data_IF_294427220830
#
_entry.id   IF_294427220830
#
_cell.length_a   1.000
_cell.length_b   1.000
_cell.length_c   1.000
_cell.angle_alpha   90.00
_cell.angle_beta   90.00
_cell.angle_gamma   90.00
#
_symmetry.space_group_name_H-M   'P 1'
#
loop_
_entity.id
_entity.type
_entity.pdbx_description
1 polymer ?
#
# COMPACT_ATOMS: atom_id res chain seq x y z
N UNK A 1 8.24 12.87 14.90
CA UNK A 1 7.35 11.81 15.33
C UNK A 1 6.07 11.77 15.40
N UNK A 2 5.99 10.54 14.24
CA UNK A 2 4.11 10.63 14.10
C UNK A 2 3.04 10.55 14.69
N UNK A 3 2.21 9.90 14.48
CA UNK A 3 1.12 10.26 15.51
C UNK A 3 1.15 8.51 15.75
N UNK A 4 1.41 7.85 14.54
CA UNK A 4 1.50 6.38 14.87
C UNK A 4 2.73 5.60 15.05
N UNK A 5 3.27 6.41 15.50
CA UNK A 5 4.55 6.07 16.21
C UNK A 5 4.62 6.40 17.67
N UNK A 6 4.08 7.16 17.95
CA UNK A 6 3.73 7.28 18.98
C UNK A 6 2.57 6.20 19.85
N UNK A 7 1.73 6.26 19.09
CA UNK A 7 0.59 4.69 19.36
C UNK A 7 2.02 3.70 19.36
N UNK A 8 2.63 3.35 18.55
CA UNK A 8 3.60 1.75 18.93
C UNK A 8 3.96 2.27 19.85
N UNK A 9 4.77 3.08 20.27
CA UNK A 9 5.62 3.64 21.60
C UNK A 9 4.91 3.45 22.88
N UNK A 10 3.93 3.65 22.64
CA UNK A 10 2.92 3.56 23.99
C UNK A 10 2.02 2.00 23.93
N UNK A 11 2.93 1.46 22.96
CA UNK A 11 2.01 -0.23 23.20
C UNK A 11 0.65 -0.22 23.24
N UNK A 12 -0.14 0.82 22.59
CA UNK A 12 -1.51 0.62 22.05
C UNK A 12 -1.89 0.53 20.76
N UNK A 13 -3.19 0.36 19.92
CA UNK A 13 -3.83 0.62 19.03
C UNK A 13 -4.58 1.58 18.44
N UNK A 14 -4.68 1.46 17.41
CA UNK A 14 -5.60 3.17 17.37
C UNK A 14 -7.23 2.93 18.10
N UNK A 15 -7.79 1.56 17.84
CA UNK A 15 -8.53 1.15 18.84
C UNK A 15 -9.02 1.26 20.41
N UNK A 16 -7.43 0.50 20.43
CA UNK A 16 -7.44 1.59 22.08
C UNK A 16 -7.28 2.73 22.65
N UNK A 17 -6.47 3.17 21.21
CA UNK A 17 -6.71 4.89 21.83
C UNK A 17 -8.02 5.35 21.66
N UNK A 18 -9.28 5.16 20.64
CA UNK A 18 -10.63 5.22 20.56
C UNK A 18 -10.83 5.11 21.75
N UNK A 19 -10.91 4.08 22.58
CA UNK A 19 -11.42 4.13 23.82
C UNK A 19 -11.11 4.96 24.63
N UNK A 20 -9.85 4.89 24.89
CA UNK A 20 -9.26 5.68 25.97
C UNK A 20 -9.25 7.22 26.13
N UNK A 21 -9.17 7.77 24.79
CA UNK A 21 -9.95 9.16 24.35
C UNK A 21 -10.82 9.43 24.27
N UNK A 22 -11.83 8.60 24.32
CA UNK A 22 -13.36 8.70 23.56
C UNK A 22 -13.61 9.85 22.42
N UNK A 23 -12.74 9.47 21.54
CA UNK A 23 -12.89 9.82 20.29
C UNK A 23 -13.03 8.65 19.56
N UNK A 24 -14.33 8.97 18.44
CA UNK A 24 -14.61 8.29 17.89
C UNK A 24 -13.92 7.50 16.39
N UNK A 25 -13.64 6.47 16.64
CA UNK A 25 -13.22 5.70 15.67
C UNK A 25 -12.92 6.01 14.24
N UNK A 26 -13.71 6.71 13.39
CA UNK A 26 -13.91 7.48 12.42
C UNK A 26 -12.56 8.71 12.21
N UNK A 27 -13.27 9.39 13.43
CA UNK A 27 -12.22 10.86 13.71
C UNK A 27 -10.66 10.29 13.83
N UNK A 28 -10.84 9.47 14.83
CA UNK A 28 -8.82 8.83 14.55
C UNK A 28 -8.65 8.26 13.63
N UNK A 29 -9.37 7.59 13.00
CA UNK A 29 -8.75 7.04 11.60
C UNK A 29 -8.47 7.96 10.45
N UNK A 30 -9.26 9.11 10.24
CA UNK A 30 -8.77 10.07 9.91
C UNK A 30 -7.89 10.76 10.16
N UNK A 31 -7.34 11.56 11.54
CA UNK A 31 -6.06 12.16 12.01
C UNK A 31 -5.22 10.85 11.92
N UNK A 32 -5.36 9.49 12.08
CA UNK A 32 -3.72 8.92 11.74
C UNK A 32 -3.67 8.07 10.46
N UNK A 33 -4.75 8.87 9.36
CA UNK A 33 -4.16 8.63 8.10
C UNK A 33 -3.64 10.27 7.61
N UNK A 34 -3.55 10.78 8.18
CA UNK A 34 -3.48 12.09 7.89
C UNK A 34 -4.60 13.28 7.21
N UNK A 35 -5.49 12.43 7.03
CA UNK A 35 -6.82 13.11 6.34
C UNK A 35 -7.13 14.48 7.00
N UNK A 36 -7.15 14.14 8.47
CA UNK A 36 -7.09 15.50 9.26
C UNK A 36 -5.98 16.06 9.89
N UNK A 37 -5.48 17.16 9.70
CA UNK A 37 -4.34 17.70 10.28
C UNK A 37 -4.87 18.39 11.69
N UNK A 38 -3.87 17.75 12.52
CA UNK A 38 -3.56 17.90 13.50
C UNK A 38 -4.34 19.51 14.36
N UNK A 39 -4.03 20.46 13.44
CA UNK A 39 -4.13 21.86 13.54
C UNK A 39 -5.37 22.53 13.37
N UNK A 40 -6.18 21.24 13.01
CA UNK A 40 -7.44 21.71 12.34
C UNK A 40 -8.71 21.15 12.97
N UNK A 41 -7.69 20.29 14.38
CA UNK A 41 -8.80 19.40 15.03
C UNK A 41 -8.98 20.54 15.97
N UNK A 42 -10.30 20.59 16.57
CA UNK A 42 -11.19 21.65 17.49
C UNK A 42 -10.39 20.97 18.98
N UNK A 43 -10.18 22.03 19.84
CA UNK A 43 -9.50 22.04 21.03
C UNK A 43 -9.99 21.15 22.15
N UNK A 44 -11.30 20.54 21.72
CA UNK A 44 -11.62 19.31 22.84
C UNK A 44 -11.04 17.65 22.42
N UNK A 45 -10.57 17.66 20.91
CA UNK A 45 -10.27 16.73 20.50
C UNK A 45 -8.24 16.63 20.73
N UNK A 46 -8.02 17.82 20.72
CA UNK A 46 -6.85 17.73 20.90
C UNK A 46 -6.72 17.72 22.33
N UNK A 47 -7.33 18.11 23.27
CA UNK A 47 -7.25 17.76 24.55
C UNK A 47 -7.33 16.38 25.20
N UNK A 48 -8.03 15.79 24.54
CA UNK A 48 -8.50 14.05 24.30
C UNK A 48 -6.95 13.43 24.26
N UNK A 49 -6.68 13.56 22.91
CA UNK A 49 -5.57 13.48 22.60
C UNK A 49 -4.04 13.31 23.53
N UNK A 50 -3.85 14.66 23.60
CA UNK A 50 -2.87 14.93 24.84
C UNK A 50 -3.34 13.86 26.04
N UNK A 51 -4.73 13.93 26.75
CA UNK A 51 -4.43 13.34 27.91
C UNK A 51 -4.36 11.68 27.51
N UNK A 52 -4.39 11.16 26.48
CA UNK A 52 -4.47 10.02 26.40
C UNK A 52 -2.56 9.06 26.13
N UNK A 53 -2.33 10.51 25.87
CA UNK A 53 -0.87 10.16 24.83
C UNK A 53 -0.06 11.17 26.33
N UNK A 54 -0.37 11.30 27.00
CA UNK A 54 0.53 12.04 28.40
C UNK A 54 1.43 12.97 27.78
N UNK A 55 0.76 13.51 27.10
CA UNK A 55 1.56 14.55 26.22
C UNK A 55 0.52 16.14 26.51
N UNK A 56 1.51 16.81 26.26
CA UNK A 56 0.78 18.67 26.36
C UNK A 56 0.72 18.81 25.01
N UNK A 57 -0.69 19.95 24.89
CA UNK A 57 -1.27 19.86 23.55
C UNK A 57 0.07 20.55 22.48
N UNK A 58 1.06 21.49 22.88
CA UNK A 58 1.89 21.92 22.13
C UNK A 58 2.72 21.04 21.26
N UNK A 59 3.14 19.62 22.20
CA UNK A 59 3.80 18.10 21.89
C UNK A 59 2.91 17.82 20.53
N UNK A 60 1.80 17.31 21.38
CA UNK A 60 0.36 17.15 19.93
C UNK A 60 0.65 17.69 18.39
N UNK A 61 0.23 18.86 18.67
CA UNK A 61 0.31 19.91 17.44
C UNK A 61 1.46 19.69 16.80
N UNK A 62 2.80 19.25 17.66
CA UNK A 62 4.22 19.07 16.58
C UNK A 62 4.34 17.97 16.30
N UNK A 63 3.46 16.75 16.43
CA UNK A 63 3.74 15.48 15.45
C UNK A 63 3.64 15.69 14.40
N UNK A 64 3.99 14.98 13.36
CA UNK A 64 4.35 15.55 12.19
C UNK A 64 3.45 14.93 11.37
N UNK A 65 2.61 15.23 10.46
CA UNK A 65 1.84 14.43 9.55
C UNK A 65 2.08 12.77 9.43
N UNK A 66 1.19 12.07 9.33
CA UNK A 66 1.83 10.82 8.62
C UNK A 66 2.63 11.15 7.49
N UNK A 67 3.74 10.68 7.12
CA UNK A 67 4.23 10.57 5.33
C UNK A 67 2.66 10.11 5.09
N UNK A 68 2.41 10.67 3.70
CA UNK A 68 1.29 10.19 3.06
C UNK A 68 1.35 8.81 2.58
N UNK A 69 0.92 7.64 3.21
CA UNK A 69 0.55 6.81 2.70
C UNK A 69 1.05 6.79 1.51
N UNK A 70 2.02 6.13 0.93
CA UNK A 70 2.51 6.72 -0.57
C UNK A 70 0.89 5.75 -1.35
N UNK A 71 0.08 6.80 -1.41
CA UNK A 71 -1.28 5.92 -1.61
C UNK A 71 -1.96 6.72 -2.93
N UNK A 72 -1.68 6.38 -4.28
CA UNK A 72 -2.28 6.71 -5.01
C UNK A 72 -4.02 6.02 -5.10
N UNK A 73 -5.22 7.14 -4.94
CA UNK A 73 -6.63 6.41 -5.07
C UNK A 73 -6.84 5.45 -3.38
N UNK A 74 -6.12 5.24 -2.48
CA UNK A 74 -6.08 4.22 -1.48
C UNK A 74 -5.53 2.95 -1.85
N UNK A 75 -4.74 2.77 -2.88
CA UNK A 75 -3.72 1.42 -3.28
C UNK A 75 -2.09 1.77 -2.80
N UNK A 76 -1.61 1.10 -2.17
CA UNK A 76 -0.20 1.01 -2.04
C UNK A 76 0.42 1.52 -3.30
N UNK A 77 1.68 2.23 -3.01
CA UNK A 77 2.65 2.93 -4.23
C UNK A 77 3.31 1.46 -4.42
N UNK A 78 3.40 0.37 -3.85
CA UNK A 78 4.43 -0.33 -4.13
C UNK A 78 3.09 -1.40 -4.18
N UNK A 79 3.05 -1.46 -6.04
CA UNK A 79 2.50 -2.11 -6.61
C UNK A 79 2.93 -3.57 -6.55
N UNK A 80 3.87 -4.01 -5.60
CA UNK A 80 4.20 -5.84 -5.27
C UNK A 80 3.56 -6.68 -5.04
N UNK A 81 2.30 -5.86 -4.44
CA UNK A 81 1.02 -6.91 -3.90
C UNK A 81 0.04 -7.45 -5.54
N UNK A 82 0.40 -6.92 -6.53
CA UNK A 82 -0.22 -7.28 -7.96
C UNK A 82 0.64 -8.63 -8.13
N UNK A 83 1.38 -8.95 -7.87
CA UNK A 83 2.57 -10.51 -7.80
C UNK A 83 1.84 -11.28 -7.12
N UNK A 84 1.35 -11.21 -6.19
CA UNK A 84 0.88 -12.41 -5.09
C UNK A 84 -0.06 -13.15 -5.33
N UNK A 85 -0.03 -14.58 -5.20
CA UNK A 85 -1.24 -15.19 -5.73
C UNK A 85 -1.63 -15.68 -7.43
N UNK A 86 -0.17 -15.68 -7.88
CA UNK A 86 -0.37 -15.94 -9.57
C UNK A 86 -0.33 -17.33 -9.60
N UNK A 87 -0.70 -18.19 -10.23
CA UNK A 87 -0.74 -19.51 -10.72
C UNK A 87 0.50 -20.18 -10.94
N UNK A 88 0.77 -21.95 -10.59
CA UNK A 88 2.06 -21.65 -10.69
C UNK A 88 3.18 -21.96 -12.42
N UNK A 89 1.74 -21.66 -13.11
CA UNK A 89 2.71 -21.73 -14.42
C UNK A 89 2.53 -20.37 -15.14
N UNK A 90 1.87 -19.84 -14.73
CA UNK A 90 2.12 -17.97 -14.52
C UNK A 90 3.58 -17.48 -14.04
N UNK A 91 3.72 -17.85 -12.63
CA UNK A 91 4.83 -17.92 -11.75
C UNK A 91 5.94 -18.48 -12.66
N UNK A 92 6.18 -19.66 -13.27
CA UNK A 92 7.21 -20.53 -14.77
C UNK A 92 7.31 -19.26 -15.51
N UNK A 93 5.81 -18.80 -15.95
CA UNK A 93 6.29 -18.00 -17.18
C UNK A 93 7.45 -17.01 -17.06
N UNK A 94 6.63 -15.98 -16.52
CA UNK A 94 7.33 -15.00 -15.48
C UNK A 94 9.13 -15.47 -15.09
N UNK A 95 9.37 -16.31 -14.80
CA UNK A 95 10.50 -16.51 -14.31
C UNK A 95 11.68 -16.90 -15.54
N UNK A 96 11.30 -17.76 -16.28
CA UNK A 96 11.57 -18.10 -17.74
C UNK A 96 11.96 -16.88 -18.70
N UNK A 97 10.55 -16.00 -18.86
CA UNK A 97 11.22 -14.71 -19.31
C UNK A 97 12.45 -14.09 -18.43
N UNK A 98 12.15 -13.23 -17.40
CA UNK A 98 13.46 -13.06 -16.91
C UNK A 98 14.58 -13.38 -16.80
N UNK A 99 14.88 -14.38 -16.79
CA UNK A 99 15.88 -15.93 -17.19
C UNK A 99 16.54 -15.65 -18.46
N UNK A 100 15.46 -15.38 -19.29
CA UNK A 100 15.61 -15.33 -20.69
C UNK A 100 16.51 -13.97 -21.20
N UNK A 101 15.63 -12.69 -20.62
CA UNK A 101 16.16 -11.59 -20.97
C UNK A 101 17.93 -11.36 -20.41
N UNK A 102 17.99 -11.88 -19.15
CA UNK A 102 19.45 -11.92 -18.54
C UNK A 102 20.46 -12.64 -19.01
N UNK A 103 19.69 -13.71 -19.67
CA UNK A 103 20.64 -14.63 -20.51
C UNK A 103 20.86 -14.20 -22.08
N UNK A 104 20.28 -13.57 -22.45
CA UNK A 104 19.93 -13.01 -23.88
C UNK A 104 19.98 -14.14 -24.53
N UNK A 105 18.86 -14.82 -24.36
CA UNK A 105 18.56 -15.72 -25.74
C UNK A 105 18.01 -15.62 -26.51
N UNK A 106 17.89 -16.11 -27.97
CA UNK A 106 17.80 -16.15 -28.95
C UNK A 106 16.51 -16.23 -29.56
N UNK A 107 15.29 -16.65 -28.49
CA UNK A 107 14.16 -17.03 -28.75
C UNK A 107 13.02 -16.30 -27.86
N UNK A 108 13.54 -14.86 -27.54
CA UNK A 108 12.85 -14.25 -26.24
C UNK A 108 11.24 -14.33 -27.15
N UNK A 109 10.98 -13.86 -28.46
CA UNK A 109 9.51 -14.28 -28.98
C UNK A 109 8.63 -14.84 -28.29
N UNK A 110 9.13 -16.66 -28.21
CA UNK A 110 8.22 -17.21 -27.45
C UNK A 110 8.32 -16.86 -26.14
N UNK A 111 9.08 -16.81 -25.50
CA UNK A 111 9.10 -16.82 -24.05
C UNK A 111 7.94 -15.60 -23.85
N UNK A 112 7.65 -14.45 -24.36
CA UNK A 112 6.96 -13.40 -24.24
C UNK A 112 5.50 -13.60 -24.78
N UNK A 113 5.69 -15.20 -26.01
CA UNK A 113 4.36 -15.58 -26.19
C UNK A 113 3.42 -16.10 -24.98
N UNK A 114 4.53 -16.61 -24.37
CA UNK A 114 4.62 -17.83 -22.92
C UNK A 114 3.80 -16.96 -22.21
N UNK A 115 4.12 -15.98 -21.77
CA UNK A 115 4.29 -15.15 -21.01
C UNK A 115 2.66 -14.34 -21.01
N UNK A 116 2.81 -13.85 -22.13
CA UNK A 116 1.57 -13.28 -22.66
C UNK A 116 -0.03 -14.25 -22.41
N UNK A 117 0.42 -15.32 -23.27
CA UNK A 117 -0.62 -16.37 -23.12
C UNK A 117 -0.94 -16.93 -21.81
N UNK A 118 0.10 -16.90 -20.71
CA UNK A 118 -0.58 -17.49 -19.50
C UNK A 118 -1.33 -16.58 -18.22
N UNK A 119 -0.52 -14.81 -18.58
CA UNK A 119 -1.32 -14.01 -18.17
C UNK A 119 -2.69 -13.65 -18.85
N UNK A 120 -3.05 -14.17 -20.07
CA UNK A 120 -4.33 -14.32 -20.49
C UNK A 120 -5.38 -15.46 -19.74
N UNK A 121 -4.72 -16.68 -20.26
CA UNK A 121 -5.55 -17.96 -19.47
C UNK A 121 -5.72 -17.18 -17.98
N UNK A 122 -5.00 -17.21 -17.20
CA UNK A 122 -4.92 -17.03 -15.67
C UNK A 122 -6.71 -15.42 -16.00
N UNK A 123 -6.54 -14.40 -16.28
CA UNK A 123 -6.91 -13.40 -16.27
C UNK A 123 -8.86 -14.16 -17.02
N UNK A 124 -9.21 -14.85 -17.85
CA UNK A 124 -9.79 -15.64 -18.36
C UNK A 124 -10.68 -16.78 -17.93
N UNK A 125 -9.53 -17.38 -16.43
CA UNK A 125 -9.97 -18.34 -16.03
C UNK A 125 -10.29 -17.64 -14.39
N UNK A 126 -10.51 -16.17 -14.07
CA UNK A 126 -10.55 -15.79 -12.77
C UNK A 126 -10.04 -15.53 -12.30
N UNK A 127 -8.51 -16.52 -12.16
CA UNK A 127 -7.44 -16.72 -10.94
C UNK A 127 -6.87 -15.59 -10.86
N UNK A 128 -6.30 -14.41 -12.23
CA UNK A 128 -6.14 -12.97 -11.56
C UNK A 128 -7.09 -12.21 -12.06
N UNK A 129 -7.08 -10.66 -11.06
CA UNK A 129 -8.05 -9.50 -11.60
C UNK A 129 -7.15 -9.01 -12.79
N UNK A 130 -8.20 -8.25 -13.39
CA UNK A 130 -8.05 -7.18 -14.40
C UNK A 130 -6.67 -6.45 -14.11
N UNK A 131 -7.24 -5.99 -13.10
CA UNK A 131 -5.49 -5.08 -12.40
C UNK A 131 -4.48 -5.86 -12.43
N UNK A 132 -4.15 -7.15 -11.81
CA UNK A 132 -3.00 -7.58 -11.72
C UNK A 132 -2.00 -8.06 -13.23
N UNK A 133 -3.64 -8.74 -14.11
CA UNK A 133 -3.30 -9.08 -15.68
C UNK A 133 -2.35 -7.17 -16.37
N UNK A 134 -3.63 -6.69 -16.11
CA UNK A 134 -2.74 -4.65 -16.52
C UNK A 134 -1.04 -5.22 -16.17
N UNK A 135 -0.99 -4.86 -14.96
CA UNK A 135 0.16 -4.97 -14.33
C UNK A 135 1.25 -5.27 -14.88
N UNK A 136 0.88 -6.81 -14.64
CA UNK A 136 1.94 -8.00 -15.45
C UNK A 136 2.22 -7.48 -16.84
N UNK A 137 1.11 -7.42 -17.56
CA UNK A 137 1.62 -6.79 -18.96
C UNK A 137 2.62 -5.39 -18.76
N UNK A 138 2.10 -4.62 -18.10
CA UNK A 138 2.93 -2.95 -18.09
C UNK A 138 4.38 -3.73 -18.08
N UNK A 139 4.29 -4.52 -16.90
CA UNK A 139 5.91 -4.57 -16.02
C UNK A 139 6.72 -5.37 -17.27
N UNK A 140 6.09 -6.58 -17.44
CA UNK A 140 7.15 -7.45 -18.30
C UNK A 140 7.31 -7.23 -19.59
N UNK A 141 6.17 -7.33 -19.95
CA UNK A 141 5.81 -6.89 -21.78
C UNK A 141 6.63 -5.78 -22.67
N UNK A 142 5.23 -4.91 -22.08
CA UNK A 142 5.42 -3.48 -22.58
C UNK A 142 6.47 -2.42 -21.91
N UNK A 143 6.84 -2.44 -21.30
CA UNK A 143 7.40 -0.97 -19.97
C UNK A 143 6.16 -0.16 -19.64
N UNK A 144 6.76 0.66 -18.30
CA UNK A 144 6.25 1.24 -18.61
C UNK A 144 6.21 3.17 -19.01
N UNK A 145 5.11 3.16 -19.58
CA UNK A 145 4.94 4.18 -20.46
C UNK A 145 5.51 5.62 -19.85
N UNK A 146 6.52 6.25 -20.35
CA UNK A 146 6.86 7.35 -19.37
C UNK A 146 5.87 8.56 -19.93
N UNK A 147 5.21 8.69 -18.81
CA UNK A 147 3.82 9.63 -18.27
C UNK A 147 4.82 11.18 -18.29
#
# INVERSE_FOLDING_TARGET
>A
MTINEIIKEKGMSKYSLSKISGIPWATLSDICSGKTSLARCNAQTLQKLSSAFEMTIEEVLKLLPEPSENTNNGKPQDRSYLETNLSAHLQKAISDYIQGEKDRVTYMDCLWGELYGSINADLWAGVISEEQANYLRTKYLYGEEEE
#
